data_IF_674593048259
#
_entry.id   IF_674593048259
#
_cell.length_a   1.000
_cell.length_b   1.000
_cell.length_c   1.000
_cell.angle_alpha   90.00
_cell.angle_beta   90.00
_cell.angle_gamma   90.00
#
_symmetry.space_group_name_H-M   'P 1'
#
loop_
_entity.id
_entity.type
_entity.pdbx_description
1 polymer ?
#
# COMPACT_ATOMS: atom_id res chain seq x y z
N UNK A 1 -3.85 14.91 -4.48
CA UNK A 1 -4.98 16.04 -3.43
C UNK A 1 -6.01 15.45 -3.18
N UNK A 2 -6.75 15.03 -1.49
CA UNK A 2 -7.71 14.98 -1.56
C UNK A 2 -9.22 15.27 -1.83
N UNK A 3 -9.43 16.90 -1.88
CA UNK A 3 -10.11 17.28 -3.08
C UNK A 3 -10.59 17.16 -3.97
N UNK A 4 -9.50 16.81 -4.88
CA UNK A 4 -10.09 16.53 -6.23
C UNK A 4 -10.16 15.40 -6.52
N UNK A 5 -9.97 14.60 -6.16
CA UNK A 5 -10.55 12.93 -6.09
C UNK A 5 -12.10 13.07 -5.68
N UNK A 6 -12.50 13.72 -4.39
CA UNK A 6 -14.02 14.06 -4.27
C UNK A 6 -14.64 14.84 -5.20
N UNK A 7 -13.56 15.66 -6.03
CA UNK A 7 -14.54 16.73 -7.01
C UNK A 7 -14.63 15.70 -7.87
N UNK A 8 -13.95 14.79 -8.67
CA UNK A 8 -14.32 14.07 -9.83
C UNK A 8 -15.00 12.68 -9.22
N UNK A 9 -15.21 12.48 -7.98
CA UNK A 9 -16.39 11.10 -7.80
C UNK A 9 -17.39 12.35 -7.46
N UNK A 10 -18.05 13.31 -7.41
CA UNK A 10 -19.09 14.11 -7.45
C UNK A 10 -19.54 14.30 -9.05
N UNK A 11 -18.59 14.76 -9.68
CA UNK A 11 -18.65 15.24 -11.06
C UNK A 11 -19.31 13.46 -12.35
N UNK A 12 -18.40 12.53 -11.75
CA UNK A 12 -18.82 10.96 -12.25
C UNK A 12 -20.01 10.68 -11.95
N UNK A 13 -21.09 11.03 -10.44
CA UNK A 13 -22.02 10.67 -9.92
C UNK A 13 -23.14 11.69 -10.80
N UNK A 14 -22.47 13.27 -10.96
CA UNK A 14 -23.64 14.17 -11.61
C UNK A 14 -23.53 13.67 -13.00
N UNK A 15 -22.93 13.13 -13.86
CA UNK A 15 -22.93 12.42 -15.05
C UNK A 15 -24.16 11.45 -14.82
N UNK A 16 -23.63 10.78 -14.29
CA UNK A 16 -24.48 9.16 -13.56
C UNK A 16 -26.30 9.39 -14.19
N UNK A 17 -26.20 10.92 -12.60
CA UNK A 17 -27.53 11.20 -12.72
C UNK A 17 -28.35 11.90 -13.89
N UNK A 18 -27.67 12.52 -14.77
CA UNK A 18 -27.76 13.33 -15.65
C UNK A 18 -28.41 12.57 -17.15
N UNK A 19 -27.46 11.24 -17.23
CA UNK A 19 -27.45 10.15 -18.18
C UNK A 19 -28.89 9.44 -17.64
N UNK A 20 -28.76 9.00 -16.73
CA UNK A 20 -29.97 8.57 -16.00
C UNK A 20 -31.72 8.88 -16.49
N UNK A 21 -31.22 10.56 -15.83
CA UNK A 21 -32.91 11.48 -16.63
C UNK A 21 -32.71 11.76 -17.97
N UNK A 22 -31.74 11.41 -18.57
CA UNK A 22 -32.08 11.65 -19.97
C UNK A 22 -32.58 10.37 -21.01
N UNK A 23 -32.80 9.06 -19.99
CA UNK A 23 -33.07 8.17 -20.45
C UNK A 23 -34.34 7.38 -19.75
N UNK A 24 -35.21 8.13 -18.67
CA UNK A 24 -35.91 7.61 -17.76
C UNK A 24 -36.93 6.71 -18.57
N UNK A 25 -37.41 6.93 -19.61
CA UNK A 25 -38.36 6.02 -20.06
C UNK A 25 -37.61 4.55 -20.96
N UNK A 26 -36.79 4.95 -21.08
CA UNK A 26 -35.92 3.87 -21.72
C UNK A 26 -35.86 2.40 -21.10
N UNK A 27 -36.43 1.55 -21.96
CA UNK A 27 -36.09 0.09 -21.66
C UNK A 27 -35.19 -1.01 -22.02
N UNK A 28 -34.68 -1.59 -20.98
CA UNK A 28 -33.51 -2.42 -21.82
C UNK A 28 -34.00 -4.22 -21.55
N UNK A 29 -33.02 -5.22 -22.38
CA UNK A 29 -33.40 -6.45 -22.04
C UNK A 29 -31.95 -7.00 -21.20
N UNK A 30 -31.79 -7.50 -20.70
CA UNK A 30 -30.39 -7.60 -20.03
C UNK A 30 -30.48 -8.87 -19.89
N UNK A 31 -28.94 -9.77 -20.55
CA UNK A 31 -29.02 -10.90 -21.30
C UNK A 31 -27.47 -11.18 -20.50
N UNK A 32 -27.81 -12.30 -19.46
CA UNK A 32 -26.59 -12.74 -17.98
C UNK A 32 -25.76 -14.27 -18.80
N UNK A 33 -26.65 -15.30 -18.95
CA UNK A 33 -26.16 -16.25 -19.31
C UNK A 33 -25.78 -16.96 -20.80
N UNK A 34 -27.29 -16.52 -21.24
CA UNK A 34 -27.27 -16.36 -23.09
C UNK A 34 -27.29 -15.12 -23.87
N UNK A 35 -26.48 -15.48 -25.02
CA UNK A 35 -26.54 -14.29 -25.55
C UNK A 35 -27.88 -13.90 -26.55
N UNK A 36 -28.90 -15.27 -26.87
CA UNK A 36 -29.84 -14.99 -27.62
C UNK A 36 -31.23 -15.09 -26.86
N UNK A 37 -31.46 -14.93 -25.57
CA UNK A 37 -32.22 -15.34 -24.96
C UNK A 37 -31.60 -14.20 -23.72
N UNK A 38 -32.48 -13.45 -23.69
CA UNK A 38 -32.71 -12.19 -22.31
C UNK A 38 -33.66 -12.60 -21.36
N UNK A 39 -32.58 -12.45 -20.26
CA UNK A 39 -32.58 -12.77 -18.86
C UNK A 39 -33.62 -12.12 -18.28
N UNK A 40 -34.03 -10.89 -18.08
CA UNK A 40 -34.85 -9.83 -17.75
C UNK A 40 -35.47 -9.35 -18.83
N UNK A 41 -36.24 -9.14 -19.44
CA UNK A 41 -37.19 -8.13 -20.46
C UNK A 41 -37.60 -7.14 -20.07
N UNK A 42 -37.47 -5.96 -21.01
CA UNK A 42 -38.13 -4.63 -20.67
C UNK A 42 -38.15 -3.93 -19.71
N UNK A 43 -36.83 -4.20 -18.94
CA UNK A 43 -36.11 -3.66 -17.56
C UNK A 43 -36.21 -2.07 -17.74
N UNK A 44 -36.78 -1.11 -16.99
CA UNK A 44 -36.39 0.55 -17.15
C UNK A 44 -35.04 0.50 -16.83
N UNK A 45 -34.29 1.52 -18.24
CA UNK A 45 -32.83 1.77 -17.69
C UNK A 45 -32.42 2.27 -16.62
N UNK A 46 -32.83 2.97 -16.07
CA UNK A 46 -32.88 3.34 -14.51
C UNK A 46 -32.27 2.53 -13.35
N UNK A 47 -33.41 1.66 -13.25
CA UNK A 47 -33.01 -0.03 -12.31
C UNK A 47 -31.95 -0.68 -12.74
N UNK A 48 -31.75 -1.11 -14.58
CA UNK A 48 -30.60 -1.89 -14.40
C UNK A 48 -28.95 -0.64 -14.56
N UNK A 49 -29.42 0.24 -14.66
CA UNK A 49 -28.14 1.52 -14.19
C UNK A 49 -28.20 1.55 -12.63
N UNK A 50 -28.93 1.72 -12.19
CA UNK A 50 -29.00 1.86 -10.28
C UNK A 50 -27.77 0.06 -9.85
N UNK A 51 -28.64 -0.82 -10.28
CA UNK A 51 -27.99 -2.35 -9.90
C UNK A 51 -26.45 -2.56 -10.25
N UNK A 52 -26.45 -2.02 -11.53
CA UNK A 52 -24.76 -1.96 -12.21
C UNK A 52 -24.01 -1.14 -11.01
N UNK A 53 -24.53 0.42 -11.01
CA UNK A 53 -23.52 1.10 -10.20
C UNK A 53 -23.56 0.73 -8.75
N UNK A 54 -24.64 -0.28 -8.01
CA UNK A 54 -24.09 -0.66 -6.87
C UNK A 54 -23.38 -1.74 -6.77
N UNK A 55 -23.47 -2.58 -7.74
CA UNK A 55 -22.35 -3.61 -7.85
C UNK A 55 -21.26 -2.97 -8.39
N UNK A 56 -20.88 -2.06 -8.80
CA UNK A 56 -19.53 -1.49 -9.15
C UNK A 56 -18.85 -0.43 -7.35
N UNK A 57 -19.87 -0.31 -7.38
CA UNK A 57 -19.20 0.63 -5.67
C UNK A 57 -18.80 -0.98 -4.75
N UNK A 58 -19.56 -1.76 -4.96
CA UNK A 58 -19.04 -3.39 -3.79
C UNK A 58 -17.86 -4.06 -4.00
N UNK A 59 -17.88 -3.77 -5.54
CA UNK A 59 -16.69 -4.52 -5.73
C UNK A 59 -15.55 -3.39 -5.86
N UNK A 60 -15.67 -2.75 -5.72
CA UNK A 60 -14.51 -0.96 -5.39
C UNK A 60 -14.33 -1.27 -4.07
N UNK A 61 -15.43 -1.21 -3.35
CA UNK A 61 -15.22 -1.41 -2.01
C UNK A 61 -14.34 -2.68 -1.61
N UNK A 62 -14.53 -3.94 -2.26
CA UNK A 62 -13.48 -5.06 -1.64
C UNK A 62 -12.00 -5.28 -2.43
N UNK A 63 -12.15 -4.41 -3.68
CA UNK A 63 -10.85 -4.05 -4.27
C UNK A 63 -10.33 -2.88 -2.78
N UNK A 64 -10.85 -2.14 -2.12
CA UNK A 64 -10.32 -0.95 -1.73
C UNK A 64 -9.53 -1.83 -0.53
N UNK A 65 -10.45 -2.67 -0.21
CA UNK A 65 -9.79 -3.29 1.40
C UNK A 65 -8.47 -4.39 1.21
N UNK A 66 -8.62 -5.15 0.13
CA UNK A 66 -7.59 -5.68 -0.61
C UNK A 66 -6.35 -4.86 -0.35
N UNK A 67 -6.53 -3.93 -0.93
CA UNK A 67 -5.53 -2.70 -1.68
C UNK A 67 -5.01 -1.93 0.10
N UNK A 68 -5.72 -1.77 0.73
CA UNK A 68 -5.44 -1.51 2.60
C UNK A 68 -4.76 -2.55 2.86
N UNK A 69 -5.04 -3.94 2.93
CA UNK A 69 -4.35 -4.69 3.91
C UNK A 69 -3.15 -5.34 3.03
N UNK A 70 -2.59 -5.29 2.10
CA UNK A 70 -1.52 -5.54 1.52
C UNK A 70 -0.23 -3.82 1.48
N UNK A 71 -1.55 -2.91 1.64
CA UNK A 71 -0.63 -1.77 2.23
C UNK A 71 0.06 -1.63 3.30
N UNK A 72 -0.75 -2.08 3.78
CA UNK A 72 -0.08 -2.31 5.93
C UNK A 72 0.99 -3.49 5.60
N UNK A 73 0.83 -4.54 5.11
CA UNK A 73 1.93 -5.62 5.11
C UNK A 73 3.23 -5.11 3.87
N UNK A 74 3.12 -4.74 3.52
CA UNK A 74 4.19 -3.79 2.77
C UNK A 74 4.92 -2.91 3.73
N UNK A 75 4.39 -1.92 4.13
CA UNK A 75 4.69 -0.87 5.18
C UNK A 75 4.99 -1.67 6.41
N UNK A 76 4.86 -2.99 6.62
CA UNK A 76 5.46 -3.59 8.09
C UNK A 76 6.92 -4.41 7.65
N UNK A 77 6.84 -5.06 5.99
CA UNK A 77 8.05 -5.07 5.46
C UNK A 77 8.87 -4.25 5.53
N UNK A 78 8.96 -2.96 4.69
CA UNK A 78 9.74 -1.88 4.78
C UNK A 78 10.24 -1.69 5.87
N UNK A 79 9.15 -1.26 6.83
CA UNK A 79 10.03 -1.09 8.62
C UNK A 79 11.27 -2.16 9.31
N UNK A 80 10.67 -3.11 8.89
CA UNK A 80 11.48 -4.75 9.32
C UNK A 80 12.83 -4.33 8.51
N UNK A 81 13.00 -4.21 7.01
CA UNK A 81 14.14 -4.06 6.64
C UNK A 81 15.35 -2.98 7.13
N UNK A 82 14.45 -1.56 7.06
CA UNK A 82 14.87 -0.39 7.68
C UNK A 82 15.20 -0.86 8.92
N UNK A 83 15.09 -1.51 10.27
CA UNK A 83 15.30 -1.28 11.25
C UNK A 83 16.76 -3.01 10.98
N UNK A 84 16.82 -3.55 10.03
CA UNK A 84 17.67 -4.17 10.11
C UNK A 84 18.85 -3.83 9.64
N UNK A 85 18.87 -3.26 8.37
CA UNK A 85 20.15 -1.84 7.73
C UNK A 85 20.57 -1.39 8.22
N UNK A 86 19.72 -0.59 9.68
CA UNK A 86 19.92 0.19 10.83
C UNK A 86 21.10 -0.37 12.01
N UNK A 87 20.75 -1.89 12.15
CA UNK A 87 21.14 -2.93 13.09
C UNK A 87 22.96 -3.14 12.34
N UNK A 88 22.58 -3.74 10.90
CA UNK A 88 23.99 -3.61 10.45
C UNK A 88 24.89 -2.64 10.17
N UNK A 89 24.85 -1.94 9.95
CA UNK A 89 25.29 -0.44 10.16
C UNK A 89 25.73 -0.13 11.42
N UNK A 90 25.50 -0.61 12.50
CA UNK A 90 25.42 -0.34 14.03
C UNK A 90 26.79 -1.02 14.15
N UNK A 91 26.23 -2.66 13.76
CA UNK A 91 27.24 -3.71 13.78
C UNK A 91 28.76 -3.27 13.16
N UNK A 92 28.85 -3.29 11.91
CA UNK A 92 29.68 -2.66 11.20
C UNK A 92 30.81 -1.30 11.74
N UNK A 93 30.16 -0.43 12.33
CA UNK A 93 30.28 0.96 13.40
C UNK A 93 31.06 -0.12 14.24
N UNK A 94 30.56 -0.76 15.31
CA UNK A 94 31.12 -1.30 16.19
C UNK A 94 32.17 -1.88 16.42
N UNK A 95 32.19 -3.00 15.01
CA UNK A 95 33.73 -3.49 15.09
C UNK A 95 34.79 -3.20 14.46
N UNK A 96 34.58 -1.56 13.76
CA UNK A 96 35.87 -0.79 13.30
C UNK A 96 36.25 -0.12 15.06
N UNK A 97 35.52 0.49 15.74
CA UNK A 97 35.43 0.67 17.23
C UNK A 97 36.38 -0.23 18.03
N UNK A 98 35.63 -1.27 18.18
CA UNK A 98 36.85 -2.64 18.87
C UNK A 98 37.90 -2.94 18.33
N UNK A 99 37.63 -2.64 17.03
CA UNK A 99 39.59 -3.25 16.54
C UNK A 99 40.40 -1.88 16.79
N UNK A 100 40.10 -0.58 16.90
CA UNK A 100 40.89 0.26 17.70
C UNK A 100 41.08 0.56 19.09
N UNK A 101 40.08 0.05 19.95
CA UNK A 101 40.02 0.08 21.22
C UNK A 101 40.82 -1.05 22.10
N UNK A 102 41.63 -1.60 22.65
CA UNK A 102 42.16 -1.98 24.11
C UNK A 102 43.22 -3.21 24.05
N UNK A 103 43.88 -3.56 22.49
CA UNK A 103 45.06 -5.07 22.94
C UNK A 103 45.90 -3.96 21.92
N UNK A 104 46.48 -2.87 21.35
CA UNK A 104 47.04 -2.26 20.64
C UNK A 104 47.92 -1.40 21.79
N UNK A 105 47.45 -0.56 22.40
CA UNK A 105 47.86 0.57 22.79
C UNK A 105 48.55 0.28 24.87
N UNK A 106 48.31 -1.08 25.03
CA UNK A 106 48.93 -1.82 26.12
C UNK A 106 50.28 -2.72 26.27
N UNK A 107 51.04 -2.76 25.01
CA UNK A 107 51.50 -3.62 24.87
C UNK A 107 53.27 -2.87 24.67
N UNK A 108 53.16 -1.40 24.99
CA UNK A 108 54.46 -0.83 25.25
C UNK A 108 55.13 -1.75 26.13
N UNK A 109 56.44 -2.74 26.00
CA UNK A 109 57.01 -3.28 26.94
C UNK A 109 58.19 -2.09 28.29
N UNK A 110 57.08 -1.85 29.55
CA UNK A 110 58.31 -1.01 30.21
C UNK A 110 59.54 -0.66 30.13
N UNK A 111 60.03 0.23 29.83
CA UNK A 111 61.32 -0.27 29.59
C UNK A 111 61.81 -0.36 31.16
N UNK A 112 62.39 -1.61 30.86
CA UNK A 112 63.39 -2.16 32.08
C UNK A 112 64.33 -1.31 32.97
N UNK A 113 63.90 -0.49 34.38
CA UNK A 113 64.57 0.24 34.61
C UNK A 113 65.90 -0.56 35.79
N UNK A 114 66.68 -0.86 34.51
CA UNK A 114 67.86 -0.87 35.02
C UNK A 114 68.83 -0.56 36.10
N UNK A 115 68.52 -0.88 37.23
CA UNK A 115 69.12 -0.48 38.86
C UNK A 115 70.53 -0.71 38.76
N UNK A 116 71.32 -0.03 39.22
CA UNK A 116 72.81 -0.62 39.45
C UNK A 116 72.82 -1.30 40.32
N UNK A 117 73.65 -1.77 40.40
CA UNK A 117 74.25 -2.49 41.41
C UNK A 117 75.92 -1.94 41.74
N UNK A 118 75.88 -2.05 42.98
CA UNK A 118 76.22 -2.92 43.90
C UNK A 118 75.98 -2.18 45.25
#
# INVERSE_FOLDING_TARGET
>A
MWFLKAFLGILVLAGLLFFASLNLNQRVSIYLMNPDVPTFESVPMTWALLVAFGLGILIWFFASMFQVISAKSEAAGLRRKNRQLNQELTNLRNMTVRDLDASNLLDDPTPELETPEP
#
